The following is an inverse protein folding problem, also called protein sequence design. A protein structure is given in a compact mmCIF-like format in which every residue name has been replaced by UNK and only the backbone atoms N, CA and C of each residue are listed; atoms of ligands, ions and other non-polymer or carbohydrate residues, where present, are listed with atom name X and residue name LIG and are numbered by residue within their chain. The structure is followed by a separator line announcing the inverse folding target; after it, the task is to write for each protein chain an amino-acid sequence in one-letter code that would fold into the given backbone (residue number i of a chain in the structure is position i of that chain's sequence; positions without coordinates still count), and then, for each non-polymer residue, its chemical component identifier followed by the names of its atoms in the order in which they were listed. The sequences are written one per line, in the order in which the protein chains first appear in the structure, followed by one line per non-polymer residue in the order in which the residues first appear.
data_IF_813967714891
#
_entry.id   IF_813967714891
#
_cell.length_a   1.000
_cell.length_b   1.000
_cell.length_c   1.000
_cell.angle_alpha   90.00
_cell.angle_beta   90.00
_cell.angle_gamma   90.00
#
_symmetry.space_group_name_H-M   'P 1'
#
loop_
_entity.id
_entity.type
_entity.pdbx_description
1 polymer ?
#
# COMPACT_ATOMS: atom_id res chain seq x y z
N UNK A 1 -10.36 39.00 54.92
CA UNK A 1 -10.23 39.70 53.87
C UNK A 1 -9.69 38.80 52.92
N UNK A 2 -10.55 38.65 51.32
CA UNK A 2 -10.43 38.79 50.36
C UNK A 2 -9.18 37.24 49.65
N UNK A 3 -10.24 36.10 49.45
CA UNK A 3 -11.06 35.94 48.16
C UNK A 3 -10.40 35.63 46.73
N UNK A 4 -11.36 35.03 46.18
CA UNK A 4 -11.22 34.59 44.63
C UNK A 4 -9.99 34.26 43.96
N UNK A 5 -10.30 32.87 42.86
CA UNK A 5 -10.61 32.64 41.41
C UNK A 5 -9.02 31.56 41.03
N UNK A 6 -8.82 30.34 41.19
CA UNK A 6 -9.80 29.46 39.91
C UNK A 6 -8.87 29.14 38.89
N UNK A 7 -8.38 28.26 38.60
CA UNK A 7 -8.77 28.14 36.70
C UNK A 7 -7.35 27.99 36.09
N UNK A 8 -6.59 26.46 35.72
CA UNK A 8 -5.88 26.42 34.66
C UNK A 8 -4.49 26.52 34.49
N UNK A 9 -3.36 25.92 34.30
CA UNK A 9 -2.90 25.74 33.40
C UNK A 9 -1.83 24.20 33.82
N UNK A 10 -2.25 22.59 33.42
CA UNK A 10 -2.21 22.83 31.70
C UNK A 10 -0.85 23.36 31.05
N UNK A 11 0.17 22.56 30.44
CA UNK A 11 1.04 22.30 29.92
C UNK A 11 2.07 22.90 30.55
N UNK A 12 3.69 21.96 30.34
CA UNK A 12 4.52 21.08 28.91
C UNK A 12 4.87 20.17 29.73
N UNK A 13 5.11 19.13 28.98
CA UNK A 13 5.82 18.03 29.00
C UNK A 13 7.87 18.13 28.93
N UNK A 14 7.74 17.75 30.16
CA UNK A 14 9.56 17.08 29.52
C UNK A 14 9.90 15.67 30.30
N UNK A 15 9.93 15.05 30.00
CA UNK A 15 10.93 13.89 30.64
C UNK A 15 10.55 12.67 29.52
N UNK A 16 11.64 12.32 28.51
CA UNK A 16 11.76 11.24 27.83
C UNK A 16 12.05 9.72 28.80
N UNK A 17 11.52 8.70 27.58
CA UNK A 17 11.16 7.40 27.60
C UNK A 17 10.57 7.23 25.79
N UNK A 18 11.78 7.13 24.76
CA UNK A 18 11.11 6.20 23.52
C UNK A 18 10.79 5.33 24.42
N UNK A 19 9.90 4.19 24.73
CA UNK A 19 9.67 2.95 25.24
C UNK A 19 10.26 2.34 23.75
N UNK A 20 11.24 1.21 23.60
CA UNK A 20 10.84 0.21 22.31
C UNK A 20 9.74 -0.46 22.51
N UNK A 21 9.55 0.08 21.03
CA UNK A 21 8.23 -1.03 20.72
C UNK A 21 8.68 -2.04 20.31
N UNK A 22 7.97 -3.39 21.06
CA UNK A 22 8.47 -4.69 20.77
C UNK A 22 7.45 -5.23 20.22
N UNK A 23 7.38 -5.93 18.92
CA UNK A 23 6.29 -6.84 18.63
C UNK A 23 6.67 -8.29 18.69
N UNK A 24 5.16 -8.59 18.78
CA UNK A 24 5.42 -10.23 19.04
C UNK A 24 5.16 -10.89 17.98
N UNK A 25 5.33 -11.84 17.41
CA UNK A 25 5.06 -12.18 15.97
C UNK A 25 4.60 -13.66 16.81
N UNK A 26 3.25 -14.25 16.46
CA UNK A 26 2.18 -15.20 17.00
C UNK A 26 2.05 -16.41 15.79
N UNK A 27 2.39 -17.80 15.71
CA UNK A 27 1.71 -18.21 14.99
C UNK A 27 -0.22 -18.77 15.26
N UNK A 28 -0.50 -18.54 14.50
CA UNK A 28 -2.05 -19.25 14.22
C UNK A 28 -2.08 -20.67 13.09
N UNK A 29 -3.01 -21.50 13.69
CA UNK A 29 -3.20 -22.26 12.52
C UNK A 29 -3.86 -22.23 11.66
N UNK A 30 -4.04 -22.05 10.16
CA UNK A 30 -4.86 -21.52 9.14
C UNK A 30 -6.01 -22.91 9.11
N UNK A 31 -7.34 -22.50 9.27
CA UNK A 31 -8.58 -23.69 9.15
C UNK A 31 -8.40 -24.13 7.74
N UNK A 32 -8.21 -24.79 7.50
CA UNK A 32 -8.00 -25.34 6.20
C UNK A 32 -7.25 -25.49 5.24
N UNK A 33 -5.82 -25.46 5.35
CA UNK A 33 -4.95 -25.94 4.68
C UNK A 33 -3.44 -26.86 5.71
N UNK A 34 -3.60 -26.65 7.26
CA UNK A 34 -3.22 -27.15 8.06
C UNK A 34 -1.69 -26.42 7.53
N UNK A 35 -1.96 -25.33 7.26
CA UNK A 35 -0.24 -24.61 7.88
C UNK A 35 -0.31 -23.68 8.39
N UNK A 36 0.51 -22.89 9.05
CA UNK A 36 0.68 -21.54 10.11
C UNK A 36 0.74 -20.25 9.05
N UNK A 37 0.33 -19.34 9.56
CA UNK A 37 -0.03 -17.93 9.60
C UNK A 37 0.93 -17.28 10.77
N UNK A 38 1.50 -15.97 10.36
CA UNK A 38 2.19 -15.40 11.25
C UNK A 38 1.49 -14.26 11.41
N UNK A 39 1.37 -13.66 12.76
CA UNK A 39 0.77 -12.40 12.72
C UNK A 39 1.51 -11.45 13.77
N UNK A 40 1.83 -10.60 13.35
CA UNK A 40 2.77 -9.26 14.03
C UNK A 40 1.41 -8.79 14.80
N UNK A 41 1.32 -8.37 16.10
CA UNK A 41 1.18 -7.85 17.31
C UNK A 41 1.14 -5.80 16.95
N UNK A 42 0.70 -5.49 16.82
CA UNK A 42 1.02 -3.36 16.17
C UNK A 42 0.56 -3.21 15.55
N UNK A 43 0.55 -1.63 15.83
CA UNK A 43 0.21 -0.30 14.20
C UNK A 43 0.58 -0.58 13.52
N UNK A 44 1.72 -0.43 13.51
CA UNK A 44 2.48 -0.26 12.32
C UNK A 44 3.99 -1.18 12.41
N UNK A 45 4.25 -2.27 11.79
CA UNK A 45 5.89 -3.02 11.83
C UNK A 45 6.67 -2.45 11.32
N UNK A 46 6.78 -1.20 10.78
CA UNK A 46 7.84 -0.63 10.84
C UNK A 46 8.41 0.25 11.43
N UNK A 47 7.75 0.27 13.39
CA UNK A 47 7.65 0.73 14.39
C UNK A 47 8.48 -0.24 15.37
N UNK A 48 8.43 -1.73 15.00
CA UNK A 48 8.87 -2.16 15.83
C UNK A 48 10.44 -2.36 15.60
N UNK A 49 10.69 -1.71 17.02
CA UNK A 49 12.36 -1.44 17.08
C UNK A 49 12.87 -2.82 18.20
N UNK A 50 11.99 -3.82 18.21
CA UNK A 50 12.47 -5.16 18.37
C UNK A 50 11.61 -6.34 18.49
N UNK A 51 11.81 -7.82 18.10
CA UNK A 51 11.01 -8.67 17.93
C UNK A 51 11.07 -9.66 18.92
N UNK A 52 9.84 -10.26 19.64
CA UNK A 52 10.18 -11.26 20.58
C UNK A 52 8.79 -12.23 19.12
N UNK A 53 9.50 -14.09 19.86
CA UNK A 53 8.93 -14.57 19.21
C UNK A 53 7.85 -15.14 19.90
N UNK A 54 6.36 -15.11 19.82
CA UNK A 54 5.07 -15.54 20.51
C UNK A 54 4.60 -16.62 20.33
N UNK A 55 3.94 -17.94 21.24
CA UNK A 55 3.32 -18.72 21.33
C UNK A 55 2.42 -19.47 19.47
N UNK A 56 1.82 -20.22 19.81
CA UNK A 56 0.17 -20.45 18.92
C UNK A 56 -0.74 -19.56 19.87
N UNK A 57 -1.68 -19.03 18.65
CA UNK A 57 -2.88 -18.22 19.74
C UNK A 57 -3.83 -18.93 19.19
N UNK A 58 -4.79 -19.02 19.63
CA UNK A 58 -6.11 -19.53 19.92
C UNK A 58 -6.84 -18.17 19.60
N UNK A 59 -7.95 -17.99 18.80
CA UNK A 59 -9.19 -17.41 18.40
C UNK A 59 -9.12 -16.84 19.62
N UNK A 60 -9.59 -16.96 20.54
CA UNK A 60 -10.08 -15.85 21.89
C UNK A 60 -9.22 -14.76 22.42
N UNK A 61 -7.80 -15.23 22.03
CA UNK A 61 -6.57 -13.64 22.12
C UNK A 61 -6.79 -12.58 21.16
N UNK A 62 -7.36 -12.70 20.42
CA UNK A 62 -7.79 -11.66 19.27
C UNK A 62 -8.50 -10.60 19.28
N UNK A 63 -8.99 -10.43 20.64
CA UNK A 63 -10.48 -9.24 20.83
C UNK A 63 -9.21 -7.61 21.13
N UNK A 64 -8.21 -7.90 21.51
CA UNK A 64 -7.75 -6.44 21.84
C UNK A 64 -6.89 -5.89 21.09
N UNK A 65 -6.06 -6.24 20.36
CA UNK A 65 -5.12 -5.04 19.65
C UNK A 65 -5.25 -5.57 18.04
N UNK A 66 -4.98 -3.86 17.19
CA UNK A 66 -4.86 -3.79 15.61
C UNK A 66 -3.57 -4.97 15.10
N UNK A 67 -4.12 -6.35 14.84
CA UNK A 67 -3.26 -7.21 13.81
C UNK A 67 -2.99 -6.92 12.62
N UNK A 68 -1.59 -6.69 11.77
CA UNK A 68 -1.44 -6.81 10.52
C UNK A 68 -0.80 -8.18 10.42
N UNK A 69 -1.62 -7.96 9.39
CA UNK A 69 -1.79 -9.92 8.46
C UNK A 69 -0.72 -10.28 7.43
N UNK A 70 0.10 -10.91 7.47
CA UNK A 70 1.17 -11.24 6.38
C UNK A 70 0.67 -12.59 6.04
N UNK A 71 0.17 -12.73 5.12
CA UNK A 71 -0.10 -14.23 4.26
C UNK A 71 1.18 -14.88 3.54
N UNK A 72 2.26 -14.37 4.96
CA UNK A 72 3.69 -14.86 4.29
C UNK A 72 3.97 -16.47 4.82
N UNK A 73 4.12 -17.50 4.32
CA UNK A 73 4.28 -18.74 4.33
C UNK A 73 5.97 -18.19 4.62
N UNK A 74 6.25 -18.62 5.78
CA UNK A 74 8.17 -18.57 6.50
C UNK A 74 8.31 -19.63 5.29
N UNK A 75 8.80 -19.77 4.34
CA UNK A 75 9.88 -20.83 3.65
C UNK A 75 10.99 -21.07 4.73
N UNK A 76 11.35 -19.99 5.63
CA UNK A 76 12.43 -20.41 6.03
C UNK A 76 12.13 -20.73 7.80
N UNK A 77 13.29 -21.61 8.50
CA UNK A 77 13.23 -21.28 10.09
C UNK A 77 14.53 -20.89 10.39
N UNK A 78 15.18 -19.64 9.68
CA UNK A 78 16.46 -19.19 10.32
C UNK A 78 15.67 -18.01 10.79
N UNK A 79 16.19 -17.70 12.12
CA UNK A 79 15.72 -16.27 12.74
C UNK A 79 16.54 -14.94 12.18
N UNK A 80 17.18 -15.12 11.50
CA UNK A 80 18.18 -14.14 10.94
C UNK A 80 17.73 -13.35 8.92
N UNK A 81 16.71 -14.40 9.12
CA UNK A 81 16.40 -14.33 7.46
C UNK A 81 15.10 -13.95 7.79
N UNK A 82 14.31 -14.55 8.80
CA UNK A 82 12.72 -13.69 9.32
C UNK A 82 12.87 -12.67 9.67
N UNK A 83 13.85 -12.08 10.80
CA UNK A 83 14.51 -10.72 11.38
C UNK A 83 14.70 -10.01 10.03
N UNK A 84 15.40 -10.20 8.60
CA UNK A 84 15.70 -9.52 7.37
C UNK A 84 13.90 -9.21 6.93
N UNK A 85 13.25 -9.73 7.29
CA UNK A 85 11.48 -9.46 6.55
C UNK A 85 11.09 -8.28 7.05
N UNK A 86 11.40 -8.13 8.31
CA UNK A 86 11.03 -7.65 9.36
C UNK A 86 11.70 -5.88 9.95
N UNK A 87 12.82 -5.80 9.80
CA UNK A 87 14.11 -4.71 9.54
C UNK A 87 13.04 -4.04 8.36
N UNK A 88 12.51 -2.88 8.28
CA UNK A 88 12.07 -2.12 7.59
C UNK A 88 13.94 -1.35 7.16
N UNK A 89 14.23 -1.24 5.87
CA UNK A 89 15.60 -0.92 5.44
C UNK A 89 15.67 0.23 6.13
N UNK A 90 16.87 0.79 6.97
CA UNK A 90 16.98 1.56 7.21
C UNK A 90 17.73 2.78 5.98
N UNK A 91 16.08 3.24 5.35
CA UNK A 91 16.95 4.27 5.06
C UNK A 91 16.72 5.83 5.72
N UNK A 92 18.06 6.08 5.85
CA UNK A 92 18.19 7.15 6.63
C UNK A 92 17.66 8.54 5.94
N UNK A 93 16.50 9.27 5.74
CA UNK A 93 16.01 10.18 5.06
C UNK A 93 14.37 10.04 4.31
N UNK A 94 14.25 8.23 4.22
CA UNK A 94 13.23 8.15 3.21
C UNK A 94 11.76 7.04 4.54
N UNK A 95 10.92 7.86 4.11
CA UNK A 95 9.93 7.10 5.25
C UNK A 95 9.18 6.51 4.10
N UNK A 96 8.87 5.17 4.34
CA UNK A 96 8.32 4.53 3.61
C UNK A 96 6.35 4.25 3.41
N UNK A 97 5.98 5.34 4.24
CA UNK A 97 4.81 5.50 4.55
C UNK A 97 4.42 6.96 3.74
N UNK A 98 4.87 7.42 2.79
CA UNK A 98 4.83 8.77 2.67
C UNK A 98 3.94 8.56 1.06
N UNK A 99 3.51 9.23 0.81
CA UNK A 99 2.93 9.75 -0.85
C UNK A 99 3.58 10.59 -1.74
N UNK A 100 3.64 9.48 -3.10
CA UNK A 100 4.74 10.22 -3.85
C UNK A 100 4.07 11.68 -4.78
N UNK A 101 2.62 11.47 -4.48
CA UNK A 101 2.30 12.74 -4.89
C UNK A 101 0.91 12.42 -6.39
N UNK A 102 0.71 11.63 -6.37
CA UNK A 102 -1.00 11.67 -7.15
C UNK A 102 -2.07 12.16 -6.96
N UNK A 103 -2.19 12.29 -5.45
CA UNK A 103 -3.47 12.99 -4.96
C UNK A 103 -2.88 14.27 -4.63
N UNK A 104 -1.94 14.51 -4.28
CA UNK A 104 -1.77 16.32 -3.93
C UNK A 104 -1.02 16.90 -5.54
N UNK A 105 -1.10 16.20 -6.66
CA UNK A 105 -0.38 16.46 -7.94
C UNK A 105 0.90 16.88 -7.95
N UNK A 106 1.66 16.43 -7.15
CA UNK A 106 3.23 16.20 -7.33
C UNK A 106 3.85 15.77 -8.71
N UNK A 107 3.08 14.41 -8.96
CA UNK A 107 3.39 14.02 -10.38
C UNK A 107 2.80 14.46 -11.15
N UNK A 108 3.23 15.00 -12.60
CA UNK A 108 2.51 15.66 -13.18
C UNK A 108 1.64 14.75 -14.23
N UNK A 109 0.79 15.45 -15.16
CA UNK A 109 -0.30 15.04 -15.64
C UNK A 109 0.94 14.47 -17.07
N UNK A 110 1.46 14.78 -17.15
CA UNK A 110 2.29 14.38 -18.74
C UNK A 110 2.84 12.77 -18.02
N UNK A 111 3.11 12.82 -16.85
CA UNK A 111 3.55 11.53 -16.70
C UNK A 111 2.55 10.62 -15.79
N UNK A 112 1.66 10.63 -16.02
CA UNK A 112 0.58 9.72 -16.27
C UNK A 112 0.01 9.09 -17.06
N UNK A 113 -0.03 8.29 -17.94
CA UNK A 113 -0.19 7.38 -19.24
C UNK A 113 -0.81 6.02 -18.88
N UNK A 114 -2.05 5.64 -20.36
CA UNK A 114 -2.11 4.34 -19.87
C UNK A 114 -2.89 3.61 -20.98
N UNK A 115 -2.98 2.38 -21.02
CA UNK A 115 -2.88 1.67 -21.95
C UNK A 115 -4.05 2.14 -23.49
N UNK A 116 -5.25 2.89 -22.73
CA UNK A 116 -6.21 3.23 -23.28
C UNK A 116 -7.48 3.92 -22.21
N UNK A 117 -8.30 4.84 -23.25
CA UNK A 117 -9.72 5.31 -22.56
C UNK A 117 -10.67 4.92 -22.93
N UNK A 118 -11.65 5.01 -21.95
CA UNK A 118 -12.76 4.88 -22.54
C UNK A 118 -13.68 5.47 -23.34
N UNK A 119 -14.24 5.02 -24.64
CA UNK A 119 -14.87 6.07 -25.21
C UNK A 119 -14.15 6.92 -25.73
N UNK A 120 -13.10 7.06 -25.43
CA UNK A 120 -11.94 8.37 -25.75
C UNK A 120 -12.22 9.80 -25.05
N UNK A 121 -13.04 9.48 -23.85
CA UNK A 121 -13.17 10.75 -23.24
C UNK A 121 -12.50 11.24 -22.19
N UNK A 122 -11.94 12.42 -22.07
CA UNK A 122 -11.49 13.03 -21.41
C UNK A 122 -11.55 13.39 -19.86
N UNK A 123 -12.96 12.93 -19.49
CA UNK A 123 -13.33 12.63 -18.31
C UNK A 123 -12.68 11.01 -17.42
N UNK A 124 -12.48 10.44 -19.01
CA UNK A 124 -11.55 8.95 -18.47
C UNK A 124 -10.45 9.17 -18.48
N UNK A 125 -9.79 9.86 -18.56
CA UNK A 125 -8.54 9.91 -18.87
C UNK A 125 -7.25 9.33 -17.37
N UNK A 126 -5.97 9.20 -18.02
CA UNK A 126 -5.30 8.65 -16.89
C UNK A 126 -4.98 9.72 -15.74
N UNK A 127 -4.75 11.29 -15.94
CA UNK A 127 -5.03 12.01 -14.86
C UNK A 127 -5.55 12.53 -14.15
N UNK A 128 -7.13 11.46 -14.07
CA UNK A 128 -8.29 11.23 -13.38
C UNK A 128 -7.87 10.48 -12.35
N UNK A 129 -6.83 9.39 -12.35
CA UNK A 129 -6.51 8.51 -11.70
C UNK A 129 -5.88 8.87 -10.39
N UNK A 130 -6.17 10.12 -9.99
CA UNK A 130 -5.61 10.73 -9.24
C UNK A 130 -6.14 10.28 -7.83
N UNK A 131 -5.72 9.70 -6.64
CA UNK A 131 -6.58 9.57 -5.89
C UNK A 131 -7.49 10.83 -5.35
N UNK A 132 -8.87 10.52 -4.46
CA UNK A 132 -9.61 11.70 -4.24
C UNK A 132 -10.26 12.53 -5.24
N UNK A 133 -9.89 11.68 -6.61
CA UNK A 133 -10.53 12.46 -7.37
C UNK A 133 -11.87 12.54 -7.79
N UNK A 134 -12.48 13.78 -7.89
CA UNK A 134 -14.64 14.09 -7.99
C UNK A 134 -14.72 14.19 -9.45
N UNK A 135 -16.41 14.56 -9.04
CA UNK A 135 -16.56 14.67 -10.51
C UNK A 135 -17.29 13.48 -11.10
N UNK A 136 -18.10 13.64 -12.43
CA UNK A 136 -18.35 12.53 -13.61
C UNK A 136 -17.09 12.26 -14.22
N UNK A 137 -17.30 10.77 -14.65
CA UNK A 137 -16.46 10.14 -14.53
C UNK A 137 -15.10 10.07 -13.54
N UNK A 138 -15.16 10.31 -12.70
CA UNK A 138 -13.90 10.65 -11.88
C UNK A 138 -12.64 9.46 -11.27
N UNK A 139 -12.33 8.84 -12.40
CA UNK A 139 -11.46 7.86 -12.66
C UNK A 139 -11.05 7.91 -13.77
N UNK A 140 -9.95 7.08 -13.99
CA UNK A 140 -9.31 6.57 -15.17
C UNK A 140 -9.97 5.34 -15.47
N UNK A 141 -10.42 4.94 -16.61
CA UNK A 141 -10.87 3.47 -17.09
C UNK A 141 -10.66 3.41 -18.43
N UNK A 142 -10.46 2.24 -18.57
CA UNK A 142 -10.16 1.58 -19.52
C UNK A 142 -11.52 1.55 -20.88
N UNK A 143 -10.61 1.65 -21.87
CA UNK A 143 -11.86 1.02 -23.02
C UNK A 143 -11.82 -0.52 -23.42
N UNK A 144 -12.73 -0.88 -22.33
CA UNK A 144 -13.40 -2.10 -22.40
C UNK A 144 -13.50 -2.97 -24.19
N UNK A 145 -13.89 -2.29 -25.28
CA UNK A 145 -14.04 -2.84 -26.54
C UNK A 145 -12.52 -3.21 -27.19
N UNK A 146 -11.79 -2.45 -27.17
CA UNK A 146 -10.48 -2.12 -27.68
C UNK A 146 -9.22 -2.61 -26.85
N UNK A 147 -9.11 -2.91 -25.88
CA UNK A 147 -7.76 -2.94 -25.17
C UNK A 147 -8.39 -4.48 -23.94
N UNK A 148 -7.67 -5.66 -24.58
CA UNK A 148 -7.71 -7.19 -23.84
C UNK A 148 -6.66 -7.03 -22.13
N UNK A 149 -5.44 -5.83 -22.38
CA UNK A 149 -4.61 -5.83 -21.46
C UNK A 149 -4.46 -4.49 -20.76
N UNK A 150 -5.20 -3.65 -20.20
CA UNK A 150 -5.37 -2.60 -19.53
C UNK A 150 -4.14 -2.32 -18.86
N UNK A 151 -3.79 -1.46 -18.78
CA UNK A 151 -2.63 -0.66 -17.91
C UNK A 151 -2.52 1.01 -17.18
N UNK A 152 -2.39 1.44 -16.44
CA UNK A 152 -2.29 2.60 -16.18
C UNK A 152 -0.90 2.90 -15.52
N UNK A 153 0.18 3.62 -15.65
CA UNK A 153 1.02 3.78 -15.50
C UNK A 153 1.91 5.29 -14.97
N UNK A 154 2.58 5.42 -14.50
CA UNK A 154 3.32 6.85 -13.78
C UNK A 154 4.72 6.67 -13.81
N UNK A 155 5.66 7.71 -14.52
CA UNK A 155 6.81 8.24 -14.92
C UNK A 155 7.05 8.88 -13.49
N UNK A 156 7.82 8.53 -12.59
CA UNK A 156 8.78 9.40 -11.51
C UNK A 156 9.76 10.56 -12.05
N UNK A 157 10.00 10.61 -13.36
CA UNK A 157 11.41 11.54 -13.61
C UNK A 157 12.65 11.05 -13.17
N UNK A 158 12.59 10.52 -11.82
CA UNK A 158 13.59 9.80 -11.15
C UNK A 158 13.51 8.86 -10.34
N UNK A 159 14.94 7.86 -10.15
CA UNK A 159 14.33 7.06 -9.04
C UNK A 159 13.74 6.84 -8.00
N UNK A 160 13.11 6.61 -7.63
CA UNK A 160 12.10 6.14 -5.96
C UNK A 160 12.38 5.16 -5.59
N UNK A 161 12.02 4.77 -4.58
CA UNK A 161 11.69 4.18 -3.68
C UNK A 161 9.93 3.86 -3.41
N UNK A 162 9.16 2.58 -4.00
CA UNK A 162 7.77 2.39 -3.84
C UNK A 162 8.25 1.06 -2.96
N UNK A 163 7.38 1.49 -2.01
CA UNK A 163 6.31 0.16 -0.37
C UNK A 163 5.24 -0.10 -0.61
N UNK A 164 4.54 0.36 -1.41
CA UNK A 164 2.84 0.40 -1.53
C UNK A 164 2.56 1.05 -2.69
N UNK A 165 0.65 0.91 -2.65
CA UNK A 165 0.21 1.39 -3.18
C UNK A 165 -1.35 1.69 -2.35
N UNK A 166 -1.94 2.93 -2.62
CA UNK A 166 -3.49 3.10 -2.48
C UNK A 166 -4.09 3.45 -3.66
N UNK A 167 -5.61 2.42 -3.47
CA UNK A 167 -6.55 2.18 -4.39
C UNK A 167 -7.70 3.08 -3.83
N UNK A 168 -8.38 3.48 -4.79
CA UNK A 168 -9.77 4.13 -4.64
C UNK A 168 -10.61 3.67 -5.93
N UNK A 169 -11.72 3.23 -5.79
CA UNK A 169 -13.01 3.08 -7.12
C UNK A 169 -13.49 4.42 -7.88
N UNK A 170 -14.52 4.36 -9.12
CA UNK A 170 -14.89 5.98 -9.52
C UNK A 170 -15.69 6.35 -8.66
N UNK A 171 -15.73 7.77 -8.39
CA UNK A 171 -16.41 8.93 -8.06
C UNK A 171 -18.22 8.45 -7.74
N UNK A 172 -18.47 8.58 -9.05
CA UNK A 172 -20.00 8.83 -9.55
C UNK A 172 -20.74 7.76 -9.95
N UNK A 173 -19.90 6.63 -9.88
CA UNK A 173 -20.42 5.14 -10.44
C UNK A 173 -19.81 4.15 -9.49
N UNK A 174 -20.99 2.61 -9.62
CA UNK A 174 -20.39 1.62 -8.57
C UNK A 174 -19.44 1.06 -9.61
N UNK A 175 -17.85 1.59 -9.94
CA UNK A 175 -17.39 0.72 -11.15
C UNK A 175 -15.64 0.67 -10.20
N UNK A 176 -14.64 -0.24 -9.83
CA UNK A 176 -14.15 0.00 -9.22
C UNK A 176 -12.89 -1.72 -9.79
N UNK A 177 -11.71 -1.66 -9.70
CA UNK A 177 -10.47 -2.68 -9.74
C UNK A 177 -10.57 -3.07 -8.45
N UNK A 178 -10.71 -4.48 -8.78
CA UNK A 178 -10.96 -6.11 -7.48
C UNK A 178 -9.70 -6.32 -7.46
N UNK A 179 -8.49 -6.49 -8.36
CA UNK A 179 -7.33 -7.34 -8.11
C UNK A 179 -6.70 -6.74 -9.60
N UNK A 180 -5.21 -6.88 -9.08
CA UNK A 180 -4.48 -5.62 -9.53
C UNK A 180 -3.42 -6.70 -9.85
N UNK A 181 -2.32 -6.75 -10.81
CA UNK A 181 -0.88 -6.92 -10.55
C UNK A 181 0.25 -5.24 -11.17
N UNK A 182 1.11 -5.61 -10.26
CA UNK A 182 1.89 -4.28 -10.82
C UNK A 182 3.67 -4.81 -11.30
N UNK A 183 3.76 -3.93 -12.12
CA UNK A 183 4.82 -4.13 -12.44
C UNK A 183 5.47 -2.88 -12.74
N UNK A 184 7.13 -2.70 -12.87
CA UNK A 184 7.95 -1.60 -13.17
C UNK A 184 8.93 -1.99 -13.69
N UNK A 185 9.48 -0.74 -14.07
CA UNK A 185 10.84 -0.23 -15.07
C UNK A 185 11.59 0.76 -14.46
N UNK A 186 12.99 0.55 -14.68
CA UNK A 186 13.84 1.60 -14.34
C UNK A 186 14.27 2.42 -15.56
N UNK A 187 14.17 1.88 -16.59
CA UNK A 187 14.60 3.35 -17.62
C UNK A 187 14.65 1.85 -18.54
N UNK A 188 15.47 2.06 -20.00
CA UNK A 188 15.30 1.02 -21.27
C UNK A 188 15.21 -0.48 -21.39
N UNK A 189 14.88 -1.27 -19.95
CA UNK A 189 14.79 -2.25 -20.01
C UNK A 189 13.39 -3.38 -19.96
N UNK A 190 13.10 -4.30 -20.19
CA UNK A 190 12.09 -4.92 -20.01
C UNK A 190 11.44 -4.66 -18.48
N UNK A 191 9.64 -4.40 -19.14
CA UNK A 191 8.83 -4.33 -18.06
C UNK A 191 9.02 -5.39 -16.96
N UNK A 192 9.72 -5.48 -15.66
CA UNK A 192 9.63 -6.61 -14.69
C UNK A 192 7.90 -6.83 -14.13
N UNK A 193 8.09 -7.82 -13.34
CA UNK A 193 7.09 -7.72 -12.47
C UNK A 193 7.08 -8.03 -10.75
N UNK A 194 6.13 -7.18 -9.81
CA UNK A 194 6.72 -7.29 -8.45
C UNK A 194 6.18 -9.18 -8.63
N UNK A 195 7.23 -9.85 -8.11
CA UNK A 195 6.93 -11.61 -8.03
C UNK A 195 6.57 -11.92 -6.29
N UNK A 196 5.89 -12.80 -6.32
CA UNK A 196 6.23 -13.49 -4.82
C UNK A 196 7.52 -14.32 -4.44
N UNK A 197 7.65 -14.92 -3.25
CA UNK A 197 8.63 -15.61 -3.08
C UNK A 197 9.02 -16.83 -4.23
N UNK A 198 8.10 -17.39 -4.94
CA UNK A 198 8.40 -18.41 -6.02
C UNK A 198 8.64 -18.08 -7.40
N UNK A 199 8.31 -16.42 -6.99
CA UNK A 199 8.75 -15.83 -8.70
C UNK A 199 7.61 -15.70 -9.72
N UNK A 200 6.47 -16.08 -9.14
CA UNK A 200 5.32 -16.00 -9.87
C UNK A 200 4.58 -14.40 -9.24
N UNK A 201 4.10 -13.60 -10.52
CA UNK A 201 3.38 -12.31 -10.46
C UNK A 201 2.01 -12.43 -9.22
N UNK A 202 2.56 -11.52 -8.30
CA UNK A 202 1.46 -10.63 -7.33
C UNK A 202 0.62 -10.64 -7.62
N UNK A 203 -0.66 -11.13 -7.34
CA UNK A 203 -1.62 -10.38 -7.60
C UNK A 203 -2.43 -9.88 -6.25
N UNK A 204 -2.39 -9.00 -6.34
CA UNK A 204 -2.66 -7.48 -5.49
C UNK A 204 -4.16 -7.24 -4.94
N UNK A 205 -5.03 -7.34 -4.23
CA UNK A 205 -6.68 -7.49 -3.57
C UNK A 205 -6.79 -5.68 -4.05
N UNK A 206 -7.86 -5.57 -5.00
CA UNK A 206 -7.98 -4.12 -5.25
C UNK A 206 -9.26 -3.54 -4.14
N UNK A 207 -9.77 -2.69 -4.74
CA UNK A 207 -11.62 -2.63 -4.00
C UNK A 207 -12.51 -3.48 -3.59
N UNK A 208 -13.26 -3.04 -2.94
CA UNK A 208 -14.72 -3.91 -2.38
C UNK A 208 -15.48 -2.45 -2.63
N UNK A 209 -15.85 -1.51 -2.39
CA UNK A 209 -16.59 -0.05 -2.94
C UNK A 209 -15.65 0.89 -3.98
N UNK A 210 -16.58 2.08 -4.09
CA UNK A 210 -16.06 2.47 -4.65
C UNK A 210 -15.33 3.75 -4.52
N UNK A 211 -15.30 4.49 -2.79
CA UNK A 211 -14.95 5.55 -2.26
C UNK A 211 -13.84 5.10 -1.33
N UNK A 212 -14.00 3.65 -0.47
CA UNK A 212 -12.76 3.70 0.70
C UNK A 212 -11.41 3.28 -0.15
N UNK A 213 -10.86 4.13 0.69
CA UNK A 213 -8.75 3.63 0.23
C UNK A 213 -8.67 2.48 0.83
N UNK A 214 -7.91 1.80 0.19
CA UNK A 214 -7.18 0.32 0.03
C UNK A 214 -5.86 0.71 -0.61
N UNK A 215 -4.74 0.20 1.17
CA UNK A 215 -3.94 0.39 1.57
C UNK A 215 -3.66 -0.58 1.03
N UNK A 216 -2.05 -1.35 -0.19
CA UNK A 216 -1.24 -1.98 -0.40
C UNK A 216 0.04 -2.25 -0.01
N UNK A 217 0.91 -3.14 0.76
CA UNK A 217 2.33 -2.84 0.77
C UNK A 217 2.68 -4.16 -0.30
N UNK A 218 3.89 -3.44 -0.87
CA UNK A 218 4.57 -4.61 -1.93
C UNK A 218 5.09 -5.59 -0.73
N UNK A 219 5.60 -6.95 -1.79
CA UNK A 219 5.99 -7.66 -0.64
C UNK A 219 7.64 -7.03 0.09
N UNK A 220 8.46 -6.81 -0.99
CA UNK A 220 9.71 -5.77 -0.68
C UNK A 220 9.80 -4.32 -1.42
N UNK A 221 10.06 -3.28 -0.41
CA UNK A 221 10.35 -1.91 -1.55
C UNK A 221 11.03 -2.22 -2.66
N UNK A 222 10.50 -1.33 -3.64
CA UNK A 222 11.28 -1.47 -4.96
C UNK A 222 11.64 -0.20 -5.09
N UNK A 223 13.17 -0.37 -6.35
CA UNK A 223 13.60 1.20 -7.06
C UNK A 223 13.00 1.09 -8.03
N UNK A 224 12.46 1.62 -8.26
CA UNK A 224 12.13 2.16 -9.80
C UNK A 224 11.95 3.67 -10.43
N UNK A 225 12.07 3.79 -11.59
CA UNK A 225 11.54 4.83 -12.20
C UNK A 225 10.09 5.05 -12.71
N UNK A 226 9.35 3.74 -13.56
CA UNK A 226 8.30 3.35 -13.89
C UNK A 226 7.83 2.66 -13.11
N UNK A 227 6.09 2.63 -12.78
CA UNK A 227 5.57 2.00 -12.20
C UNK A 227 4.17 1.73 -13.06
N UNK A 228 3.63 0.89 -13.08
CA UNK A 228 2.94 0.12 -13.81
C UNK A 228 1.05 -0.82 -12.82
N UNK A 229 0.12 -0.47 -13.26
CA UNK A 229 -0.57 -0.96 -12.27
C UNK A 229 -1.71 -2.04 -13.41
N UNK A 230 -1.60 -3.28 -12.89
CA UNK A 230 -2.68 -3.93 -14.36
C UNK A 230 -3.68 -4.72 -13.68
N UNK A 231 -4.96 -3.99 -14.27
CA UNK A 231 -6.45 -4.42 -13.28
C UNK A 231 -5.92 -5.56 -13.68
N UNK A 232 -6.80 -7.25 -13.64
CA UNK A 232 -7.13 -8.25 -13.43
C UNK A 232 -8.12 -8.58 -13.26
N UNK A 233 -9.01 -7.99 -12.21
CA UNK A 233 -10.34 -8.15 -12.38
C UNK A 233 -11.11 -6.66 -11.71
N UNK A 234 -12.19 -6.24 -12.00
CA UNK A 234 -13.46 -5.54 -11.34
C UNK A 234 -14.56 -5.61 -11.17
N UNK A 235 -15.43 -4.91 -10.51
CA UNK A 235 -16.59 -4.44 -10.29
C UNK A 235 -17.17 -3.59 -11.32
N UNK A 236 -18.08 -3.78 -12.28
CA UNK A 236 -18.85 -2.98 -13.85
C UNK A 236 -18.10 -3.19 -14.35
N UNK A 237 -17.08 -1.51 -14.23
CA UNK A 237 -15.86 -1.20 -15.15
C UNK A 237 -14.88 -1.28 -14.41
N UNK A 238 -13.73 -1.47 -14.81
CA UNK A 238 -12.61 -1.72 -14.60
C UNK A 238 -11.93 -0.08 -14.52
N UNK A 239 -12.29 0.68 -13.15
CA UNK A 239 -11.91 2.38 -13.31
C UNK A 239 -11.29 2.39 -11.57
N UNK A 240 -10.43 3.23 -11.87
CA UNK A 240 -8.99 3.62 -10.92
C UNK A 240 -8.77 4.64 -10.80
N UNK A 241 -8.69 5.00 -9.15
CA UNK A 241 -7.89 6.04 -8.59
C UNK A 241 -6.64 5.50 -7.92
N UNK A 242 -5.78 6.05 -7.77
CA UNK A 242 -4.39 5.97 -6.77
C UNK A 242 -3.79 6.68 -6.67
N UNK A 243 -2.57 6.36 -5.74
CA UNK A 243 -1.43 7.04 -4.70
C UNK A 243 -0.59 6.27 -5.23
N UNK A 244 0.54 6.30 -4.76
CA UNK A 244 2.26 5.46 -4.55
C UNK A 244 2.54 5.73 -3.21
N UNK A 245 2.90 4.75 -2.62
CA UNK A 245 3.38 5.03 -1.22
C UNK A 245 4.81 4.85 -0.89
N UNK A 246 5.78 5.22 -0.92
CA UNK A 246 7.20 5.44 -0.80
C UNK A 246 7.81 6.93 -1.19
N UNK A 247 9.38 6.77 -1.24
CA UNK A 247 9.93 8.00 -0.98
C UNK A 247 10.64 8.27 -2.08
N UNK A 248 11.05 9.75 -2.31
CA UNK A 248 11.92 10.13 -3.25
C UNK A 248 13.31 9.92 -2.35
N UNK A 249 14.05 9.99 -3.08
CA UNK A 249 16.08 9.47 -2.78
C UNK A 249 16.50 11.02 -3.07
N UNK A 250 17.00 11.86 -1.92
CA UNK A 250 17.92 12.91 -2.14
C UNK A 250 19.27 12.45 -2.55
#
# INVERSE_FOLDING_TARGET
MVNFVSIFALFVFLASRSQAMQCIIEQQLDPGTHRFRWLIRGEDPCQCTTIGMGGLVTDSALHSTKMTYYDTFLISSDKQEIQRWLTCPDVSGCSLEERLGMEDGLIPDDRITASSVRKNLANYAPQRARLGTQGWAGAWCYDDKSDSHPWIQVDFSSRVTVSGLVTQGRSDYEAWVTEYQVAYRDDKHALNHVTDAVGSPVKFPGNTDQNTHVATRLPKPLRTRLLRILPTGWHSYCCIRFDVIGCYQD
#
